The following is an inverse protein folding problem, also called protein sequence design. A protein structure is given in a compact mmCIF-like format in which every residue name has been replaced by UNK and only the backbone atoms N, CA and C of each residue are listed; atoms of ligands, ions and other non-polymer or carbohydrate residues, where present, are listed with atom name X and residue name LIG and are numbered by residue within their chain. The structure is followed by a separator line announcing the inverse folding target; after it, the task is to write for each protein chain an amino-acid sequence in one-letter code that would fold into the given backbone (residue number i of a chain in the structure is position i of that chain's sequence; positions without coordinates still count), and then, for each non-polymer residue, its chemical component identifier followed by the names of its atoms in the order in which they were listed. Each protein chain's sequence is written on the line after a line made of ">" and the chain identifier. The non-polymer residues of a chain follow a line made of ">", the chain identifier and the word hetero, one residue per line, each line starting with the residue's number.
data_IF_945972638297
#
_entry.id   IF_945972638297
#
_cell.length_a   1.000
_cell.length_b   1.000
_cell.length_c   1.000
_cell.angle_alpha   90.00
_cell.angle_beta   90.00
_cell.angle_gamma   90.00
#
_symmetry.space_group_name_H-M   'P 1'
#
loop_
_entity.id
_entity.type
_entity.pdbx_description
1 polymer ?
#
# COMPACT_ATOMS: atom_id res chain seq x y z
N UNK A 1 -27.36 3.09 23.30
CA UNK A 1 -28.32 4.16 21.23
C UNK A 1 -26.65 4.05 20.44
N UNK A 2 -27.11 3.18 19.36
CA UNK A 2 -26.51 2.66 18.64
C UNK A 2 -26.94 3.89 17.23
N UNK A 3 -25.58 4.14 17.05
CA UNK A 3 -25.53 4.97 15.95
C UNK A 3 -25.29 4.38 14.60
N UNK A 4 -25.94 3.69 13.71
CA UNK A 4 -25.65 3.55 12.65
C UNK A 4 -25.69 4.44 11.69
N UNK A 5 -24.39 4.89 11.32
CA UNK A 5 -23.88 5.28 10.08
C UNK A 5 -24.39 4.69 8.85
N UNK A 6 -25.37 5.84 8.28
CA UNK A 6 -26.11 5.25 6.85
C UNK A 6 -25.50 5.85 6.41
N UNK A 7 -24.78 5.43 5.55
CA UNK A 7 -24.08 5.42 3.83
C UNK A 7 -25.19 6.37 3.18
N UNK A 8 -24.31 7.71 2.47
CA UNK A 8 -25.13 8.58 1.60
C UNK A 8 -25.90 7.36 0.66
N UNK A 9 -26.74 7.27 0.52
CA UNK A 9 -27.47 6.34 -0.59
C UNK A 9 -27.56 7.50 -1.72
N UNK A 10 -26.83 7.07 -2.94
CA UNK A 10 -26.96 8.05 -4.06
C UNK A 10 -28.75 7.56 -4.32
N UNK A 11 -29.13 8.63 -4.38
CA UNK A 11 -30.59 8.06 -5.12
C UNK A 11 -30.35 7.23 -6.23
N UNK A 12 -31.27 6.52 -6.57
CA UNK A 12 -31.30 6.26 -8.32
C UNK A 12 -31.63 7.27 -9.17
N UNK A 13 -32.19 8.58 -8.40
CA UNK A 13 -31.81 9.45 -9.60
C UNK A 13 -30.84 10.24 -9.85
N UNK A 14 -30.12 10.65 -8.81
CA UNK A 14 -28.66 10.65 -9.18
C UNK A 14 -27.69 10.02 -10.19
N UNK A 15 -28.29 8.77 -9.89
CA UNK A 15 -27.04 7.97 -11.02
C UNK A 15 -28.33 7.93 -12.61
N UNK A 16 -29.02 8.32 -11.92
CA UNK A 16 -30.15 8.16 -13.46
C UNK A 16 -29.61 9.63 -14.87
N UNK A 17 -29.58 10.74 -13.50
CA UNK A 17 -29.43 11.91 -13.84
C UNK A 17 -27.97 12.29 -14.43
N UNK A 18 -26.93 11.67 -13.54
CA UNK A 18 -25.10 11.44 -14.14
C UNK A 18 -25.41 10.76 -15.24
N UNK A 19 -25.87 9.67 -15.48
CA UNK A 19 -26.18 8.48 -16.50
C UNK A 19 -27.00 9.34 -17.98
N UNK A 20 -28.07 10.15 -17.72
CA UNK A 20 -28.46 10.79 -18.57
C UNK A 20 -27.54 11.89 -19.14
N UNK A 21 -26.98 12.70 -18.33
CA UNK A 21 -25.76 13.75 -18.67
C UNK A 21 -24.92 13.32 -19.93
N UNK A 22 -24.65 12.22 -19.45
CA UNK A 22 -23.23 11.57 -20.05
C UNK A 22 -23.62 11.10 -21.14
N UNK A 23 -25.29 10.33 -21.61
CA UNK A 23 -25.63 9.88 -22.47
C UNK A 23 -25.60 11.23 -23.53
N UNK A 24 -26.30 12.07 -23.16
CA UNK A 24 -26.50 13.70 -24.30
C UNK A 24 -24.99 13.98 -24.30
N UNK A 25 -24.05 14.01 -23.41
CA UNK A 25 -22.36 14.12 -24.06
C UNK A 25 -21.80 13.24 -25.03
N UNK A 26 -22.55 11.86 -25.15
CA UNK A 26 -22.09 10.46 -25.77
C UNK A 26 -22.61 11.38 -27.43
N UNK A 27 -24.07 11.63 -27.80
CA UNK A 27 -24.34 12.21 -29.00
C UNK A 27 -23.50 13.23 -29.86
N UNK A 28 -22.40 13.46 -29.38
CA UNK A 28 -21.43 13.95 -30.07
C UNK A 28 -20.02 13.20 -30.62
N UNK A 29 -20.51 11.76 -29.98
CA UNK A 29 -19.00 10.61 -30.26
C UNK A 29 -19.73 9.83 -31.71
N UNK A 30 -19.41 10.00 -32.82
CA UNK A 30 -20.09 9.16 -34.22
C UNK A 30 -19.64 7.84 -34.23
N UNK A 31 -19.10 7.27 -33.32
CA UNK A 31 -18.89 5.75 -33.45
C UNK A 31 -18.96 4.94 -32.00
N UNK A 32 -19.78 4.02 -31.74
CA UNK A 32 -19.78 3.34 -30.46
C UNK A 32 -17.81 2.92 -29.71
N UNK A 33 -17.68 2.57 -30.66
CA UNK A 33 -16.00 2.46 -29.67
C UNK A 33 -15.37 4.13 -29.14
N UNK A 34 -15.92 4.91 -29.96
CA UNK A 34 -15.28 6.19 -29.89
C UNK A 34 -15.87 6.56 -28.03
N UNK A 35 -17.39 6.17 -27.99
CA UNK A 35 -18.09 6.06 -26.41
C UNK A 35 -17.77 5.45 -25.43
N UNK A 36 -17.07 4.14 -25.78
CA UNK A 36 -16.64 3.30 -24.81
C UNK A 36 -15.34 3.61 -24.74
N UNK A 37 -14.52 4.31 -25.53
CA UNK A 37 -12.72 4.30 -25.39
C UNK A 37 -13.24 6.11 -24.50
N UNK A 38 -14.05 7.05 -24.93
CA UNK A 38 -14.59 8.45 -24.08
C UNK A 38 -14.49 7.68 -22.41
N UNK A 39 -15.50 6.59 -22.84
CA UNK A 39 -16.24 6.58 -21.01
C UNK A 39 -15.19 5.77 -20.17
N UNK A 40 -14.32 5.21 -21.06
CA UNK A 40 -13.20 4.74 -20.04
C UNK A 40 -12.14 5.56 -19.74
N UNK A 41 -11.70 6.63 -20.04
CA UNK A 41 -10.89 7.78 -20.24
C UNK A 41 -11.63 8.80 -19.09
N UNK A 42 -12.80 8.86 -18.93
CA UNK A 42 -13.36 9.78 -17.80
C UNK A 42 -12.91 9.81 -16.17
N UNK A 43 -12.36 10.48 -15.48
CA UNK A 43 -11.58 10.30 -14.47
C UNK A 43 -12.61 9.90 -13.36
N UNK A 44 -12.77 9.22 -12.46
CA UNK A 44 -14.01 8.64 -11.31
C UNK A 44 -13.82 10.15 -10.56
N UNK A 45 -15.39 10.16 -10.26
CA UNK A 45 -16.10 11.72 -9.51
C UNK A 45 -15.41 11.23 -8.14
N UNK A 46 -15.12 12.24 -7.33
CA UNK A 46 -14.29 12.02 -5.77
C UNK A 46 -15.64 11.31 -5.18
N UNK A 47 -16.94 11.69 -5.46
CA UNK A 47 -18.09 10.94 -4.45
C UNK A 47 -17.83 9.16 -5.22
N UNK A 48 -17.60 8.93 -6.55
CA UNK A 48 -17.71 8.07 -6.82
C UNK A 48 -16.38 7.06 -6.41
N UNK A 49 -15.12 7.43 -5.92
CA UNK A 49 -14.42 7.21 -5.26
C UNK A 49 -14.63 6.47 -3.93
N UNK A 50 -15.22 7.63 -3.04
CA UNK A 50 -15.74 7.32 -1.93
C UNK A 50 -16.78 6.55 -1.74
N UNK A 51 -17.60 6.34 -2.50
CA UNK A 51 -18.39 5.20 -2.65
C UNK A 51 -17.89 3.63 -3.12
N UNK A 52 -17.16 3.85 -4.11
CA UNK A 52 -16.04 2.46 -3.95
C UNK A 52 -15.50 2.13 -2.82
N UNK A 53 -14.89 3.43 -2.51
CA UNK A 53 -14.23 2.50 -1.04
C UNK A 53 -14.76 2.44 0.03
N UNK A 54 -16.24 2.41 0.42
CA UNK A 54 -17.35 2.21 1.47
C UNK A 54 -17.99 1.21 1.20
N UNK A 55 -17.74 0.51 -0.10
CA UNK A 55 -18.21 -0.78 -0.75
C UNK A 55 -17.03 -1.88 -0.62
N UNK A 56 -15.36 -1.03 -0.76
CA UNK A 56 -14.87 -1.97 -0.44
C UNK A 56 -14.43 -2.37 1.04
N UNK A 57 -15.32 -1.41 1.62
CA UNK A 57 -14.84 -0.98 3.63
C UNK A 57 -16.20 -2.41 4.61
N UNK A 58 -17.17 -1.99 3.24
CA UNK A 58 -18.00 -3.29 3.94
C UNK A 58 -18.63 -4.37 3.30
N UNK A 59 -17.14 -4.87 1.92
CA UNK A 59 -17.51 -6.28 1.68
C UNK A 59 -16.82 -6.96 2.66
N UNK A 60 -17.09 -8.73 2.93
CA UNK A 60 -16.64 -9.93 3.73
C UNK A 60 -15.13 -10.05 3.37
N UNK A 61 -14.06 -10.56 4.05
CA UNK A 61 -12.81 -11.11 3.88
C UNK A 61 -12.42 -11.53 2.82
N UNK A 62 -13.68 -12.46 2.36
CA UNK A 62 -13.69 -13.07 0.81
C UNK A 62 -13.81 -12.72 -0.23
N UNK A 63 -14.74 -11.32 -0.20
CA UNK A 63 -14.76 -10.53 -1.37
C UNK A 63 -13.08 -9.71 -1.88
N UNK A 64 -13.51 -9.17 -0.33
CA UNK A 64 -12.01 -8.36 -0.51
C UNK A 64 -10.78 -9.42 -0.83
N UNK A 65 -10.89 -10.33 -0.85
CA UNK A 65 -9.57 -11.25 -1.31
C UNK A 65 -9.30 -11.55 -2.69
N UNK A 66 -10.90 -12.31 -3.38
CA UNK A 66 -11.50 -12.55 -4.30
C UNK A 66 -10.73 -10.90 -5.52
N UNK A 67 -11.39 -9.72 -5.24
CA UNK A 67 -10.47 -8.33 -5.49
C UNK A 67 -9.34 -8.07 -5.62
N UNK A 68 -8.70 -8.28 -4.68
CA UNK A 68 -6.95 -8.42 -4.28
C UNK A 68 -6.63 -9.24 -5.31
N UNK A 69 -6.90 -10.62 -5.41
CA UNK A 69 -6.26 -11.34 -6.27
C UNK A 69 -6.98 -11.32 -7.38
N UNK A 70 -7.76 -10.48 -8.02
CA UNK A 70 -8.28 -10.20 -9.40
C UNK A 70 -7.31 -8.43 -9.56
N UNK A 71 -7.11 -8.14 -8.79
CA UNK A 71 -6.11 -6.92 -8.92
C UNK A 71 -4.56 -7.09 -9.57
N UNK A 72 -4.30 -8.29 -8.64
CA UNK A 72 -3.00 -8.68 -8.73
C UNK A 72 -2.87 -9.60 -10.00
N UNK A 73 -3.54 -10.25 -10.50
CA UNK A 73 -3.14 -11.32 -11.32
C UNK A 73 -3.94 -10.30 -12.83
N UNK A 74 -3.76 -9.04 -12.71
CA UNK A 74 -4.11 -8.10 -13.71
C UNK A 74 -2.90 -8.42 -14.50
N UNK A 75 -2.50 -8.38 -15.73
CA UNK A 75 -1.27 -8.44 -16.16
C UNK A 75 -0.71 -6.71 -16.65
N UNK A 76 -1.56 -5.66 -16.53
CA UNK A 76 -1.62 -4.54 -16.96
C UNK A 76 -0.28 -3.77 -15.27
N UNK A 77 -1.43 -4.23 -14.44
CA UNK A 77 -0.38 -4.29 -13.32
C UNK A 77 0.63 -4.38 -13.07
N UNK A 78 0.96 -5.85 -13.04
CA UNK A 78 1.84 -6.55 -13.16
C UNK A 78 3.52 -6.05 -14.11
N UNK A 79 2.65 -5.62 -15.44
CA UNK A 79 3.70 -4.80 -16.36
C UNK A 79 4.28 -3.38 -15.35
N UNK A 80 3.12 -2.87 -15.26
CA UNK A 80 3.16 -1.28 -14.48
C UNK A 80 3.71 -2.07 -13.10
N UNK A 81 3.93 -2.90 -12.05
CA UNK A 81 5.24 -3.16 -11.32
C UNK A 81 6.16 -3.37 -11.70
N UNK A 82 6.24 -4.24 -12.51
CA UNK A 82 7.78 -4.71 -13.36
C UNK A 82 8.77 -3.30 -13.76
N UNK A 83 7.74 -2.58 -14.74
CA UNK A 83 8.30 -1.50 -15.41
C UNK A 83 8.80 -0.06 -13.90
N UNK A 84 8.38 -0.05 -12.66
CA UNK A 84 8.60 0.53 -11.75
C UNK A 84 9.60 -0.49 -11.19
N UNK A 85 10.04 -1.47 -11.03
CA UNK A 85 10.84 -2.04 -10.27
C UNK A 85 12.34 -1.69 -11.13
N UNK A 86 12.25 -1.91 -12.75
CA UNK A 86 13.05 -1.69 -13.87
C UNK A 86 14.18 0.19 -13.57
N UNK A 87 12.50 0.81 -13.36
CA UNK A 87 12.66 2.24 -12.78
C UNK A 87 13.76 2.14 -11.96
N UNK A 88 13.33 1.82 -10.69
CA UNK A 88 14.35 1.82 -9.15
C UNK A 88 15.74 1.03 -9.50
N UNK A 89 15.60 0.05 -10.53
CA UNK A 89 16.76 -0.64 -10.67
C UNK A 89 18.05 0.24 -11.49
N UNK A 90 17.16 1.15 -12.27
CA UNK A 90 18.56 1.98 -13.06
C UNK A 90 18.47 3.25 -12.64
N UNK A 91 17.93 3.80 -11.96
CA UNK A 91 18.35 4.67 -11.10
C UNK A 91 19.42 5.06 -10.34
N UNK A 92 19.62 6.23 -10.19
CA UNK A 92 21.33 6.35 -9.06
C UNK A 92 20.74 6.49 -7.97
N UNK A 93 21.87 6.10 -7.12
CA UNK A 93 21.92 6.08 -5.49
C UNK A 93 21.04 7.11 -4.51
N UNK A 94 21.39 8.32 -5.50
CA UNK A 94 20.69 9.64 -5.59
C UNK A 94 19.27 9.87 -5.39
N UNK A 95 18.86 8.79 -6.92
CA UNK A 95 17.79 9.32 -7.25
C UNK A 95 16.89 8.03 -6.10
N UNK A 96 17.51 7.03 -5.67
CA UNK A 96 16.48 6.18 -4.83
C UNK A 96 16.67 6.49 -3.21
N UNK A 97 17.30 7.43 -3.26
CA UNK A 97 17.50 8.01 -1.50
C UNK A 97 16.59 9.10 -1.74
N UNK A 98 16.30 9.96 -3.16
CA UNK A 98 15.35 11.11 -2.69
C UNK A 98 13.42 10.65 -2.32
N UNK A 99 13.39 8.87 -3.70
CA UNK A 99 12.28 8.54 -3.41
C UNK A 99 12.16 7.73 -1.89
N UNK A 100 13.31 7.22 -1.99
CA UNK A 100 13.31 6.55 -0.17
C UNK A 100 12.83 7.86 0.76
N UNK A 101 13.15 8.46 1.00
CA UNK A 101 13.03 9.80 1.43
C UNK A 101 11.88 10.87 1.48
N UNK A 102 11.17 10.47 0.06
CA UNK A 102 9.65 11.01 -0.10
C UNK A 102 8.76 10.00 0.25
N UNK A 103 9.28 8.78 0.01
CA UNK A 103 8.18 7.56 0.95
C UNK A 103 8.25 7.81 2.41
N UNK A 104 9.52 8.28 3.36
CA UNK A 104 9.68 8.10 4.30
C UNK A 104 8.73 9.08 4.99
N UNK A 105 9.06 10.26 4.63
CA UNK A 105 8.36 11.49 4.71
C UNK A 105 6.84 11.91 4.43
N UNK A 106 6.20 10.82 3.61
CA UNK A 106 4.97 10.86 3.64
C UNK A 106 3.72 10.96 4.53
N UNK A 107 3.19 11.31 5.26
CA UNK A 107 2.53 11.12 5.81
C UNK A 107 1.24 10.33 6.21
N UNK A 108 0.80 9.82 5.19
CA UNK A 108 -0.11 8.30 5.04
C UNK A 108 0.83 7.36 5.16
N UNK A 109 1.83 7.65 4.87
CA UNK A 109 2.84 6.25 5.01
C UNK A 109 3.17 6.11 6.55
N UNK A 110 3.36 6.86 7.26
CA UNK A 110 3.45 7.29 8.49
C UNK A 110 2.21 6.67 9.43
N UNK A 111 1.47 6.88 8.76
CA UNK A 111 0.27 6.69 10.03
C UNK A 111 -0.33 5.50 9.73
N UNK A 112 0.24 4.58 8.25
CA UNK A 112 0.28 3.43 8.27
C UNK A 112 1.37 2.50 9.06
N UNK A 113 2.07 3.09 9.26
CA UNK A 113 3.27 2.67 10.24
C UNK A 113 2.97 2.57 11.71
N UNK A 114 2.45 3.58 11.68
CA UNK A 114 2.05 4.24 13.12
C UNK A 114 0.98 2.66 14.23
N UNK A 115 0.15 2.63 12.65
CA UNK A 115 -1.35 1.48 13.11
C UNK A 115 -0.29 0.16 13.33
N UNK A 116 0.39 0.46 12.59
CA UNK A 116 1.48 -1.39 12.42
C UNK A 116 1.76 -1.28 13.67
N UNK A 117 2.60 -0.30 14.21
CA UNK A 117 3.35 -0.80 15.53
C UNK A 117 2.26 -0.70 16.42
N UNK A 118 1.59 -0.38 16.51
CA UNK A 118 0.24 -0.43 17.76
C UNK A 118 -0.40 -1.70 17.19
N UNK A 119 -0.59 -2.24 16.37
CA UNK A 119 -0.92 -3.75 16.17
C UNK A 119 0.27 -4.46 16.27
N UNK A 120 1.65 -4.67 16.12
CA UNK A 120 2.22 -5.46 16.79
C UNK A 120 1.94 -5.08 18.80
N UNK A 121 2.08 -4.25 19.06
CA UNK A 121 2.09 -3.63 20.56
C UNK A 121 0.95 -4.40 21.75
N UNK A 122 -0.02 -4.60 20.67
CA UNK A 122 -1.49 -4.89 21.28
C UNK A 122 -1.32 -7.15 20.65
N UNK A 123 -0.70 -6.94 19.74
CA UNK A 123 -0.84 -8.23 19.63
C UNK A 123 0.08 -8.94 21.21
N UNK A 124 -0.19 -10.40 21.23
CA UNK A 124 0.02 -11.53 21.94
C UNK A 124 1.63 -11.83 21.50
N UNK A 125 2.39 -12.41 22.40
CA UNK A 125 3.79 -13.10 21.95
C UNK A 125 3.89 -14.45 20.84
N UNK A 126 2.50 -15.15 20.87
CA UNK A 126 2.42 -16.02 19.68
C UNK A 126 2.08 -15.26 18.33
N UNK A 127 1.14 -14.61 18.29
CA UNK A 127 0.81 -13.59 17.25
C UNK A 127 1.84 -12.50 16.87
N UNK A 128 2.65 -12.22 16.99
CA UNK A 128 4.07 -11.60 16.87
C UNK A 128 5.08 -12.10 16.23
N UNK A 129 5.13 -14.01 16.56
CA UNK A 129 6.14 -14.35 16.14
C UNK A 129 5.56 -15.01 15.03
N UNK A 130 4.48 -15.24 14.56
CA UNK A 130 3.92 -15.57 13.29
C UNK A 130 3.86 -13.97 12.36
N UNK A 131 3.22 -13.56 13.26
CA UNK A 131 4.49 -12.03 12.19
C UNK A 131 5.69 -12.35 11.34
N UNK A 132 6.11 -12.19 12.66
CA UNK A 132 8.19 -12.78 12.17
C UNK A 132 8.12 -13.53 11.45
N UNK A 133 7.68 -14.65 11.57
CA UNK A 133 7.95 -15.48 10.27
C UNK A 133 7.25 -15.41 8.94
N UNK A 134 6.36 -15.16 8.84
CA UNK A 134 5.53 -14.60 7.60
C UNK A 134 6.19 -13.45 6.94
N UNK A 135 7.06 -12.56 8.07
CA UNK A 135 7.64 -11.04 7.38
C UNK A 135 9.06 -11.94 6.58
N UNK A 136 9.73 -13.07 7.10
CA UNK A 136 10.51 -13.99 7.22
C UNK A 136 10.69 -14.10 5.66
N UNK A 137 9.22 -15.25 5.71
CA UNK A 137 9.49 -15.93 4.49
C UNK A 137 9.11 -15.22 3.25
N UNK A 138 8.21 -13.98 3.44
CA UNK A 138 8.37 -13.29 2.05
C UNK A 138 9.17 -12.39 1.60
N UNK A 139 10.24 -12.53 2.15
CA UNK A 139 11.94 -11.35 1.58
C UNK A 139 12.52 -12.35 1.31
N UNK A 140 13.02 -11.84 -0.06
CA UNK A 140 13.96 -11.97 -1.00
C UNK A 140 15.02 -12.61 -0.52
N UNK A 141 15.69 -13.72 -1.02
CA UNK A 141 16.71 -14.39 -0.32
C UNK A 141 18.07 -13.16 -0.28
N UNK A 142 17.96 -12.26 -1.27
CA UNK A 142 19.61 -11.01 -1.24
C UNK A 142 19.61 -10.33 0.03
N UNK A 143 18.16 -10.19 0.54
CA UNK A 143 17.85 -9.89 2.54
C UNK A 143 18.33 -10.87 3.60
N UNK A 144 18.20 -11.83 2.90
CA UNK A 144 18.53 -12.85 4.36
C UNK A 144 19.59 -13.18 4.29
N UNK A 145 21.17 -12.72 3.41
CA UNK A 145 22.29 -12.61 3.29
C UNK A 145 23.06 -11.67 3.78
N UNK A 146 22.05 -10.78 3.96
CA UNK A 146 22.58 -9.46 4.56
C UNK A 146 22.01 -9.37 5.97
N UNK A 147 21.66 -10.74 6.62
CA UNK A 147 22.19 -10.24 8.06
C UNK A 147 23.04 -10.98 8.93
N UNK A 148 24.13 -10.28 8.17
CA UNK A 148 25.03 -10.11 8.78
C UNK A 148 25.18 -10.85 10.47
N UNK A 149 24.32 -10.12 11.65
CA UNK A 149 23.95 -10.58 13.11
C UNK A 149 23.41 -11.92 12.93
N UNK A 150 22.70 -12.52 12.15
CA UNK A 150 22.48 -13.71 11.87
C UNK A 150 23.36 -14.86 12.39
N UNK A 151 24.22 -14.40 11.69
CA UNK A 151 25.98 -15.45 11.51
C UNK A 151 26.78 -15.09 12.30
N UNK A 152 26.54 -13.77 12.94
CA UNK A 152 27.46 -13.76 14.36
C UNK A 152 27.17 -14.47 15.57
N UNK A 153 28.28 -15.22 15.68
CA UNK A 153 28.43 -16.12 16.96
C UNK A 153 28.12 -14.92 18.26
N UNK A 154 27.68 -15.64 20.19
CA UNK A 154 27.47 -14.88 20.61
C UNK A 154 28.10 -13.90 21.29
N UNK A 155 29.42 -14.40 20.94
CA UNK A 155 30.91 -13.52 21.31
C UNK A 155 30.50 -12.06 20.47
N UNK A 156 30.48 -12.37 19.16
CA UNK A 156 30.47 -11.22 18.30
C UNK A 156 29.14 -10.78 18.29
N UNK A 157 28.06 -11.06 18.33
CA UNK A 157 27.02 -10.14 19.04
C UNK A 157 27.20 -9.34 20.24
N UNK A 158 28.39 -10.07 21.15
CA UNK A 158 28.34 -9.17 22.37
C UNK A 158 29.56 -7.70 21.89
N UNK A 159 30.00 -8.54 21.33
CA UNK A 159 31.47 -7.06 20.73
C UNK A 159 30.36 -6.16 20.40
N UNK A 160 29.79 -6.27 19.46
CA UNK A 160 28.95 -5.29 18.30
C UNK A 160 28.46 -4.47 19.25
N UNK A 161 27.61 -5.19 20.48
CA UNK A 161 26.44 -4.44 21.37
C UNK A 161 27.50 -3.26 22.19
N UNK A 162 28.70 -4.01 22.60
CA UNK A 162 29.49 -3.41 23.36
C UNK A 162 29.93 -2.03 22.88
N UNK A 163 30.63 -1.76 21.73
CA UNK A 163 31.04 -0.84 20.94
C UNK A 163 29.66 0.11 20.26
N UNK A 164 28.75 -0.37 20.16
CA UNK A 164 27.27 0.37 19.95
C UNK A 164 27.41 1.34 21.30
N UNK A 165 27.58 0.56 22.58
CA UNK A 165 26.87 1.13 23.68
C UNK A 165 28.21 1.94 23.98
N UNK A 166 29.79 1.54 23.84
CA UNK A 166 30.32 2.72 24.04
C UNK A 166 30.57 3.57 23.00
N UNK A 167 29.47 3.73 21.69
CA UNK A 167 29.73 4.87 20.35
C UNK A 167 28.38 5.96 21.03
N UNK A 168 27.52 4.99 21.98
CA UNK A 168 26.22 6.15 22.04
C UNK A 168 26.57 6.85 23.72
N UNK A 169 27.78 6.31 24.49
CA UNK A 169 27.96 7.10 25.70
C UNK A 169 28.72 8.20 25.35
N UNK A 170 30.16 7.56 24.05
CA UNK A 170 30.42 8.91 23.57
C UNK A 170 29.75 10.18 23.10
N UNK A 171 28.46 10.12 22.59
CA UNK A 171 27.61 11.00 21.90
C UNK A 171 27.23 11.85 23.07
N UNK A 172 26.75 11.67 24.32
CA UNK A 172 26.09 11.94 25.36
C UNK A 172 27.24 13.42 26.26
N UNK A 173 28.50 13.08 25.83
CA UNK A 173 29.82 13.84 26.51
C UNK A 173 30.40 15.18 25.76
N UNK A 174 29.18 15.39 24.54
CA UNK A 174 29.61 16.63 23.73
C UNK A 174 28.58 17.12 23.97
#
# INVERSE_FOLDING_TARGET
>A
QQRTHAAPVITRDTQRQAAAQRFNEAEHYGSYDDFRDFSHHQPLTQQQKDAARQRYQSASPEQRQAVREKIQANPQNQQRREAARQRIQSASPEQRQAVREKMQTNPQNQQQRDAARQRIRSASPEQRQVFREKVQESRPQRLNDSNHTARLNNEQRSAVRERLSERGARRLER
#
